data_IF_298573967952
#
_entry.id   IF_298573967952
#
_cell.length_a   1.000
_cell.length_b   1.000
_cell.length_c   1.000
_cell.angle_alpha   90.00
_cell.angle_beta   90.00
_cell.angle_gamma   90.00
#
_symmetry.space_group_name_H-M   'P 1'
#
loop_
_entity.id
_entity.type
_entity.pdbx_description
1 polymer ?
#
# COMPACT_ATOMS: atom_id res chain seq x y z
N UNK A 1 -7.07 -6.81 17.12
CA UNK A 1 -6.17 -7.65 16.27
C UNK A 1 -7.32 -9.35 16.12
N UNK A 2 -6.86 -9.37 14.52
CA UNK A 2 -7.62 -10.52 13.77
C UNK A 2 -6.91 -12.07 14.11
N UNK A 3 -8.67 -12.72 14.84
CA UNK A 3 -8.42 -14.36 15.10
C UNK A 3 -8.98 -15.25 14.12
N UNK A 4 -9.66 -14.59 12.94
CA UNK A 4 -9.80 -15.02 11.88
C UNK A 4 -10.11 -14.70 11.06
N UNK A 5 -9.34 -15.13 9.38
CA UNK A 5 -10.38 -14.67 8.31
C UNK A 5 -10.55 -15.60 6.88
N UNK A 6 -12.09 -15.26 6.60
CA UNK A 6 -12.27 -16.09 5.58
C UNK A 6 -12.98 -15.74 4.81
N UNK A 7 -13.37 -16.02 3.80
CA UNK A 7 -13.46 -15.44 2.26
C UNK A 7 -14.35 -16.74 1.52
N UNK A 8 -15.12 -16.24 0.84
CA UNK A 8 -16.01 -17.48 -0.10
C UNK A 8 -16.50 -16.62 -1.29
N UNK A 9 -16.63 -17.28 -2.54
CA UNK A 9 -16.68 -16.14 -3.91
C UNK A 9 -17.81 -17.84 -4.34
N UNK A 10 -18.90 -16.59 -4.64
CA UNK A 10 -20.25 -17.61 -5.30
C UNK A 10 -20.73 -17.67 -6.92
N UNK A 11 -20.96 -18.68 -7.58
CA UNK A 11 -20.98 -17.77 -9.17
C UNK A 11 -22.40 -18.08 -9.01
N UNK A 12 -23.35 -17.20 -9.16
CA UNK A 12 -24.44 -17.21 -9.30
C UNK A 12 -25.47 -18.24 -10.49
N UNK A 13 -24.55 -18.47 -11.59
CA UNK A 13 -25.24 -19.21 -12.23
C UNK A 13 -25.59 -20.86 -11.48
N UNK A 14 -24.12 -21.21 -11.09
CA UNK A 14 -23.52 -22.59 -10.64
C UNK A 14 -24.47 -22.52 -9.15
N UNK A 15 -24.70 -21.52 -8.56
CA UNK A 15 -25.60 -21.64 -7.27
C UNK A 15 -26.90 -21.73 -7.66
N UNK A 16 -27.72 -20.88 -8.44
CA UNK A 16 -28.84 -20.70 -8.97
C UNK A 16 -29.43 -22.66 -9.23
N UNK A 17 -28.34 -23.46 -9.92
CA UNK A 17 -28.49 -24.68 -10.45
C UNK A 17 -28.56 -25.29 -8.93
N UNK A 18 -27.75 -24.97 -7.94
CA UNK A 18 -27.40 -25.71 -6.75
C UNK A 18 -28.77 -25.73 -6.06
N UNK A 19 -29.46 -24.54 -6.31
CA UNK A 19 -30.73 -23.81 -5.22
C UNK A 19 -31.59 -24.71 -5.54
N UNK A 20 -32.24 -24.51 -7.11
CA UNK A 20 -33.30 -25.32 -7.58
C UNK A 20 -33.44 -26.63 -7.15
N UNK A 21 -32.19 -27.54 -6.40
CA UNK A 21 -32.33 -28.82 -6.00
C UNK A 21 -33.63 -28.89 -4.95
N UNK A 22 -34.21 -30.08 -4.88
CA UNK A 22 -34.95 -30.37 -3.55
C UNK A 22 -34.53 -30.18 -2.14
N UNK A 23 -35.15 -29.66 -1.10
CA UNK A 23 -34.44 -29.27 0.07
C UNK A 23 -33.41 -28.18 0.02
N UNK A 24 -33.31 -27.88 -0.86
CA UNK A 24 -31.45 -26.79 -0.60
C UNK A 24 -32.20 -25.66 0.33
N UNK A 25 -33.06 -25.11 -0.45
CA UNK A 25 -33.95 -23.71 0.28
C UNK A 25 -34.26 -23.67 1.79
N UNK A 26 -34.99 -25.09 1.97
CA UNK A 26 -35.20 -25.14 3.56
C UNK A 26 -33.41 -25.29 4.53
N UNK A 27 -32.33 -24.51 3.88
CA UNK A 27 -30.70 -24.76 4.73
C UNK A 27 -30.98 -23.26 4.85
N UNK A 28 -31.80 -22.50 4.27
CA UNK A 28 -31.63 -20.94 4.77
C UNK A 28 -32.75 -20.93 5.69
N UNK A 29 -32.58 -19.72 6.98
CA UNK A 29 -33.44 -19.71 7.87
C UNK A 29 -34.06 -18.77 7.41
N UNK A 30 -35.19 -18.94 8.38
CA UNK A 30 -36.72 -18.27 8.11
C UNK A 30 -36.23 -16.38 7.23
N UNK A 31 -35.59 -15.97 8.30
CA UNK A 31 -35.29 -14.46 8.06
C UNK A 31 -34.68 -14.30 6.50
N UNK A 32 -33.63 -15.03 6.48
CA UNK A 32 -33.03 -14.94 5.19
C UNK A 32 -33.97 -15.20 3.88
N UNK A 33 -34.86 -16.17 3.85
CA UNK A 33 -35.68 -16.43 3.07
C UNK A 33 -37.13 -15.50 2.82
N UNK A 34 -36.91 -14.76 3.90
CA UNK A 34 -38.42 -13.73 3.68
C UNK A 34 -37.41 -12.56 3.10
N UNK A 35 -36.00 -12.13 3.45
CA UNK A 35 -35.51 -10.88 2.77
C UNK A 35 -35.46 -11.58 1.62
N UNK A 36 -35.32 -12.84 1.07
CA UNK A 36 -34.88 -13.31 0.10
C UNK A 36 -36.00 -13.23 -1.24
N UNK A 37 -37.42 -12.82 -1.06
CA UNK A 37 -38.66 -12.71 -1.61
C UNK A 37 -38.95 -11.48 -1.88
N UNK A 38 -38.64 -10.28 -0.64
CA UNK A 38 -38.95 -9.08 -0.62
C UNK A 38 -37.90 -8.37 -1.40
N UNK A 39 -36.61 -8.78 -1.51
CA UNK A 39 -35.37 -8.17 -2.20
C UNK A 39 -35.86 -7.55 -3.62
N UNK A 40 -36.96 -8.96 -4.30
CA UNK A 40 -37.06 -8.91 -5.97
C UNK A 40 -35.88 -9.16 -6.44
N UNK A 41 -34.47 -9.76 -5.79
CA UNK A 41 -33.56 -10.42 -6.30
C UNK A 41 -33.32 -12.19 -5.31
N UNK A 42 -34.36 -12.51 -5.09
CA UNK A 42 -34.58 -13.86 -4.22
C UNK A 42 -32.98 -14.37 -4.04
N UNK A 43 -32.53 -15.10 -5.58
CA UNK A 43 -31.34 -15.71 -6.01
C UNK A 43 -30.08 -15.44 -5.36
N UNK A 44 -30.36 -13.98 -5.30
CA UNK A 44 -28.49 -13.05 -5.35
C UNK A 44 -28.83 -13.08 -3.69
N UNK A 45 -30.17 -12.48 -3.11
CA UNK A 45 -30.28 -12.36 -1.94
C UNK A 45 -29.40 -14.33 -1.23
N UNK A 46 -29.97 -15.18 -1.77
CA UNK A 46 -29.54 -16.21 -0.56
C UNK A 46 -28.23 -16.72 -1.57
N UNK A 47 -27.40 -16.22 -2.25
CA UNK A 47 -26.34 -16.73 -3.02
C UNK A 47 -25.20 -15.77 -1.40
N UNK A 48 -25.88 -14.55 -1.44
CA UNK A 48 -25.31 -13.47 -0.28
C UNK A 48 -25.25 -14.33 0.97
N UNK A 49 -26.51 -14.72 1.28
CA UNK A 49 -26.20 -15.31 2.81
C UNK A 49 -25.26 -16.70 3.09
N UNK A 50 -25.20 -17.33 1.71
CA UNK A 50 -24.30 -19.15 1.32
C UNK A 50 -23.06 -18.32 1.42
N UNK A 51 -22.76 -17.58 0.77
CA UNK A 51 -21.17 -16.70 1.30
C UNK A 51 -21.14 -16.82 2.08
N UNK A 52 -21.79 -15.65 2.95
CA UNK A 52 -22.02 -15.18 4.52
C UNK A 52 -21.42 -16.47 5.40
N UNK A 53 -22.05 -17.44 5.57
CA UNK A 53 -22.08 -18.72 6.03
C UNK A 53 -20.73 -19.40 5.61
N UNK A 54 -20.72 -19.70 4.35
CA UNK A 54 -18.95 -20.74 4.23
C UNK A 54 -17.91 -19.59 4.42
N UNK A 55 -17.92 -17.98 4.26
CA UNK A 55 -16.82 -17.45 4.88
C UNK A 55 -16.85 -17.17 6.35
N UNK A 56 -18.20 -17.66 7.03
CA UNK A 56 -17.95 -17.32 8.26
C UNK A 56 -17.11 -18.77 9.14
N UNK A 57 -17.41 -19.77 8.36
CA UNK A 57 -17.09 -21.22 8.85
C UNK A 57 -15.50 -21.24 8.33
N UNK A 58 -15.09 -20.73 7.73
CA UNK A 58 -13.24 -21.01 7.09
C UNK A 58 -13.16 -19.73 7.85
N UNK A 59 -13.86 -18.53 8.26
CA UNK A 59 -12.72 -17.87 9.76
C UNK A 59 -12.93 -18.36 11.05
N UNK A 60 -14.01 -19.37 11.61
CA UNK A 60 -13.94 -19.75 12.95
C UNK A 60 -14.27 -21.21 12.79
N UNK A 61 -13.87 -21.77 12.11
CA UNK A 61 -13.89 -23.16 12.38
C UNK A 61 -12.85 -23.70 13.27
N UNK A 62 -11.47 -23.11 13.11
CA UNK A 62 -10.45 -23.35 13.71
C UNK A 62 -10.39 -22.83 15.13
N UNK A 63 -11.59 -21.92 15.31
CA UNK A 63 -11.59 -21.96 16.87
C UNK A 63 -12.09 -22.53 17.74
N UNK A 64 -12.84 -23.66 17.27
CA UNK A 64 -13.96 -24.50 18.05
C UNK A 64 -13.48 -25.70 18.44
N UNK A 65 -13.87 -26.08 19.06
CA UNK A 65 -13.93 -27.61 19.56
C UNK A 65 -14.64 -28.27 18.73
N UNK A 66 -16.06 -28.47 18.48
CA UNK A 66 -16.53 -28.85 17.11
C UNK A 66 -17.15 -28.11 16.56
N UNK A 67 -16.82 -28.26 14.86
CA UNK A 67 -17.15 -26.99 14.00
C UNK A 67 -18.12 -27.74 13.31
N UNK A 68 -18.83 -28.77 13.79
CA UNK A 68 -19.67 -29.71 12.57
C UNK A 68 -21.12 -28.59 13.28
N UNK A 69 -21.98 -28.26 11.87
CA UNK A 69 -22.83 -27.88 11.79
C UNK A 69 -22.87 -26.03 11.97
N UNK A 70 -21.63 -25.28 12.51
CA UNK A 70 -22.08 -23.90 12.35
C UNK A 70 -22.32 -23.29 11.39
N UNK A 71 -21.43 -24.11 10.09
CA UNK A 71 -21.69 -23.20 9.07
C UNK A 71 -23.43 -22.79 8.86
N UNK A 72 -24.74 -23.78 9.00
CA UNK A 72 -25.84 -23.49 9.32
C UNK A 72 -26.20 -22.80 10.20
N UNK A 73 -25.53 -22.72 11.17
CA UNK A 73 -26.10 -21.84 12.39
C UNK A 73 -25.73 -20.27 12.19
N UNK A 74 -24.73 -19.76 11.43
CA UNK A 74 -24.84 -18.28 10.91
C UNK A 74 -26.03 -18.05 10.04
N UNK A 75 -26.76 -16.80 10.36
CA UNK A 75 -27.39 -16.04 9.39
C UNK A 75 -26.72 -14.84 8.86
N UNK A 76 -27.49 -14.32 7.64
CA UNK A 76 -27.03 -13.02 7.18
C UNK A 76 -28.01 -12.08 7.85
N UNK A 77 -27.90 -11.44 8.46
CA UNK A 77 -28.65 -10.03 8.91
C UNK A 77 -28.14 -8.97 8.26
N UNK A 78 -29.32 -7.57 8.20
CA UNK A 78 -29.31 -6.36 7.75
C UNK A 78 -29.35 -5.39 8.95
N UNK A 79 -28.29 -4.60 9.60
CA UNK A 79 -29.01 -3.62 10.47
C UNK A 79 -30.11 -2.36 9.92
N UNK A 80 -30.46 -1.76 11.37
CA UNK A 80 -31.26 -0.91 10.53
C UNK A 80 -30.63 0.32 9.09
N UNK A 81 -29.25 0.52 8.98
CA UNK A 81 -28.80 1.12 8.36
C UNK A 81 -28.11 0.44 6.96
N UNK A 82 -28.51 -0.86 6.95
CA UNK A 82 -28.83 -1.92 6.20
C UNK A 82 -27.40 -2.40 5.74
N UNK A 83 -26.30 -2.18 6.70
CA UNK A 83 -24.75 -2.98 7.18
C UNK A 83 -25.24 -4.20 7.28
N UNK A 84 -24.80 -5.30 6.45
CA UNK A 84 -24.74 -6.47 6.49
C UNK A 84 -23.77 -7.19 7.89
N UNK A 85 -24.23 -8.30 8.55
CA UNK A 85 -24.38 -8.62 10.49
C UNK A 85 -24.04 -9.93 10.09
N UNK A 86 -23.28 -10.89 10.94
CA UNK A 86 -23.52 -12.20 11.44
C UNK A 86 -24.01 -12.34 12.40
N UNK A 87 -25.10 -13.02 12.62
CA UNK A 87 -25.95 -13.46 13.65
C UNK A 87 -25.85 -15.15 14.15
N UNK A 88 -25.55 -15.12 14.93
CA UNK A 88 -25.01 -16.44 16.43
C UNK A 88 -25.89 -16.85 17.41
N UNK A 89 -26.34 -17.94 17.09
CA UNK A 89 -26.78 -18.56 18.70
C UNK A 89 -25.83 -17.88 19.92
N UNK A 90 -26.50 -17.71 20.60
CA UNK A 90 -25.96 -17.08 22.36
C UNK A 90 -25.08 -17.95 22.73
N UNK A 91 -25.03 -19.42 22.69
CA UNK A 91 -23.92 -20.59 22.82
C UNK A 91 -22.84 -20.41 21.65
N UNK A 92 -23.19 -20.33 20.42
CA UNK A 92 -21.81 -19.94 19.17
C UNK A 92 -20.69 -18.60 20.13
N UNK A 93 -22.15 -17.52 19.79
CA UNK A 93 -20.95 -16.63 20.71
C UNK A 93 -20.17 -16.33 21.76
N UNK A 94 -20.90 -17.31 22.66
CA UNK A 94 -20.28 -17.34 24.37
C UNK A 94 -18.78 -17.96 23.61
N UNK A 95 -19.16 -19.01 23.00
CA UNK A 95 -17.66 -19.79 22.56
C UNK A 95 -16.88 -18.94 22.05
N UNK A 96 -17.10 -18.53 20.54
CA UNK A 96 -16.40 -17.30 20.33
C UNK A 96 -15.47 -16.31 21.16
N UNK A 97 -16.35 -15.91 22.02
CA UNK A 97 -16.03 -14.76 23.25
C UNK A 97 -14.98 -15.23 23.92
N UNK A 98 -15.24 -16.61 24.47
CA UNK A 98 -14.58 -17.40 25.89
C UNK A 98 -12.64 -17.33 24.46
N UNK A 99 -13.19 -17.62 23.22
CA UNK A 99 -11.81 -17.95 22.79
C UNK A 99 -11.29 -16.01 21.98
N UNK A 100 -12.00 -14.80 22.36
CA UNK A 100 -11.43 -14.00 22.76
C UNK A 100 -11.94 -13.07 21.58
N UNK A 101 -12.91 -13.56 20.63
CA UNK A 101 -13.59 -12.92 19.19
C UNK A 101 -14.55 -11.79 20.40
N UNK A 102 -14.32 -10.41 19.73
CA UNK A 102 -15.59 -9.64 20.32
C UNK A 102 -16.48 -8.95 19.64
N UNK A 103 -15.85 -9.06 17.90
CA UNK A 103 -17.26 -8.45 16.90
C UNK A 103 -16.47 -9.48 15.73
N UNK A 104 -17.68 -9.31 14.96
CA UNK A 104 -17.62 -10.20 13.33
C UNK A 104 -17.89 -9.15 12.09
N UNK A 105 -16.48 -8.76 11.61
CA UNK A 105 -16.55 -7.82 10.49
C UNK A 105 -17.54 -8.44 9.30
N UNK A 106 -17.95 -8.21 8.57
CA UNK A 106 -18.60 -8.45 7.24
C UNK A 106 -18.78 -7.79 6.18
N UNK A 107 -17.86 -7.97 5.60
CA UNK A 107 -18.22 -7.27 3.86
C UNK A 107 -18.42 -7.73 3.08
N UNK A 108 -19.97 -7.34 1.89
CA UNK A 108 -20.41 -8.02 1.22
C UNK A 108 -20.30 -7.42 0.08
N UNK A 109 -19.97 -7.64 -1.44
CA UNK A 109 -20.32 -7.69 -2.70
C UNK A 109 -20.65 -8.07 -3.54
N UNK A 110 -20.92 -8.09 -4.43
CA UNK A 110 -21.74 -8.77 -5.83
C UNK A 110 -21.75 -8.10 -7.16
N UNK A 111 -21.35 -8.64 -8.17
CA UNK A 111 -22.20 -8.19 -9.53
C UNK A 111 -22.71 -9.14 -10.31
N UNK A 112 -22.52 -9.15 -11.59
CA UNK A 112 -23.71 -9.17 -12.41
C UNK A 112 -23.74 -11.42 -12.75
N UNK A 113 -22.43 -11.55 -12.20
CA UNK A 113 -22.17 -13.29 -11.99
C UNK A 113 -21.81 -14.12 -11.05
N UNK A 114 -21.37 -12.92 -9.76
CA UNK A 114 -20.77 -13.82 -8.58
C UNK A 114 -21.28 -12.61 -7.56
N UNK A 115 -20.86 -13.44 -6.27
CA UNK A 115 -21.25 -12.81 -5.02
C UNK A 115 -19.86 -13.22 -3.81
N UNK A 116 -19.48 -12.22 -3.33
CA UNK A 116 -17.90 -12.30 -2.49
C UNK A 116 -18.60 -12.05 -1.07
N UNK A 117 -18.28 -12.73 0.10
CA UNK A 117 -18.24 -12.09 1.17
C UNK A 117 -16.80 -12.63 1.78
N UNK A 118 -16.16 -11.61 2.66
CA UNK A 118 -15.07 -11.41 3.08
C UNK A 118 -15.58 -11.39 4.85
N UNK A 119 -15.22 -11.98 5.60
CA UNK A 119 -15.52 -12.28 7.32
C UNK A 119 -14.06 -12.47 7.95
N UNK A 120 -13.92 -11.06 9.06
CA UNK A 120 -13.34 -10.70 9.81
C UNK A 120 -13.37 -11.15 11.57
N UNK A 121 -12.98 -11.71 12.18
CA UNK A 121 -13.21 -12.28 13.58
C UNK A 121 -11.96 -11.20 14.47
N UNK A 122 -12.79 -10.42 14.85
CA UNK A 122 -11.45 -9.15 16.07
C UNK A 122 -12.00 -9.40 17.28
N UNK A 123 -10.56 -9.41 17.97
CA UNK A 123 -10.29 -9.04 19.05
C UNK A 123 -10.05 -7.29 19.52
N UNK A 124 -11.10 -7.00 20.36
CA UNK A 124 -10.23 -5.70 21.04
C UNK A 124 -9.15 -5.65 21.62
N UNK A 125 -8.07 -4.48 21.47
CA UNK A 125 -7.03 -5.07 22.67
C UNK A 125 -7.03 -3.03 23.01
N UNK A 126 -8.01 -2.99 23.90
CA UNK A 126 -7.86 -1.53 24.69
C UNK A 126 -7.02 -1.43 25.63
N UNK A 127 -5.94 -1.67 25.81
CA UNK A 127 -5.03 -1.39 26.81
C UNK A 127 -3.36 -1.72 25.68
N UNK A 128 -2.90 0.15 24.76
CA UNK A 128 -1.78 0.41 24.70
C UNK A 128 -1.74 1.22 23.57
N UNK A 129 -1.56 2.34 23.64
CA UNK A 129 -1.04 3.53 22.85
C UNK A 129 -0.48 2.85 21.63
N UNK A 130 -0.93 2.60 20.74
CA UNK A 130 0.15 1.85 19.59
C UNK A 130 -0.80 2.58 18.14
N UNK A 131 -0.87 3.52 17.37
CA UNK A 131 -1.40 3.93 15.87
C UNK A 131 -0.80 2.38 15.32
N UNK A 132 -2.36 2.07 15.26
CA UNK A 132 -1.51 1.05 13.76
C UNK A 132 -2.94 1.72 12.60
N UNK A 133 -1.71 1.72 11.28
CA UNK A 133 -1.77 1.90 10.09
C UNK A 133 -2.75 1.19 9.43
N UNK A 134 -3.65 2.46 9.01
CA UNK A 134 -4.62 2.24 7.64
C UNK A 134 -4.08 1.71 6.44
N UNK A 135 -4.13 0.04 6.22
CA UNK A 135 -3.66 -0.87 5.47
C UNK A 135 -4.93 -1.09 4.88
N UNK A 136 -5.17 -1.32 3.67
CA UNK A 136 -6.22 -1.81 3.20
C UNK A 136 -8.02 -0.46 2.95
N UNK A 137 -7.48 0.07 1.92
CA UNK A 137 -8.19 0.22 1.34
C UNK A 137 -7.78 0.05 -0.54
N UNK A 138 -8.00 -1.09 -0.82
CA UNK A 138 -7.74 -1.57 -2.05
C UNK A 138 -9.47 -0.94 -2.83
N UNK A 139 -9.69 -0.57 -3.69
CA UNK A 139 -11.23 -0.44 -4.25
C UNK A 139 -11.44 -1.45 -4.89
N UNK A 140 -12.58 -2.01 -5.07
CA UNK A 140 -13.24 -3.35 -6.39
C UNK A 140 -12.77 -2.72 -7.84
N UNK A 141 -12.29 -3.74 -8.05
CA UNK A 141 -11.63 -3.91 -9.96
C UNK A 141 -10.21 -3.92 -10.07
N UNK A 142 -9.39 -4.48 -8.94
CA UNK A 142 -8.19 -4.87 -8.76
C UNK A 142 -7.91 -6.11 -8.08
N UNK A 143 -8.21 -7.05 -9.07
CA UNK A 143 -7.31 -8.49 -8.62
C UNK A 143 -5.95 -8.02 -8.59
N UNK A 144 -5.91 -8.55 -7.16
CA UNK A 144 -4.38 -8.92 -7.38
C UNK A 144 -3.34 -9.44 -8.01
N UNK A 145 -2.99 -9.92 -8.59
CA UNK A 145 -1.98 -10.18 -9.77
C UNK A 145 -1.64 -11.47 -8.73
N UNK A 146 -1.89 -12.53 -8.68
CA UNK A 146 -0.95 -14.02 -8.29
C UNK A 146 0.37 -13.70 -8.94
N UNK A 147 1.05 -13.26 -8.61
CA UNK A 147 2.42 -13.10 -9.35
C UNK A 147 2.91 -14.37 -9.40
N UNK A 148 3.13 -15.27 -10.52
CA UNK A 148 4.47 -15.84 -10.01
C UNK A 148 5.80 -15.76 -10.16
N UNK A 149 6.69 -16.52 -9.22
CA UNK A 149 7.53 -15.97 -9.18
C UNK A 149 8.73 -15.67 -10.61
N UNK A 150 8.24 -16.07 -11.78
CA UNK A 150 8.37 -15.30 -12.87
C UNK A 150 7.74 -14.09 -13.30
N UNK A 151 6.89 -13.65 -13.13
CA UNK A 151 6.13 -12.52 -13.44
C UNK A 151 6.66 -11.05 -13.72
N UNK A 152 7.14 -10.82 -14.31
CA UNK A 152 7.61 -9.01 -14.68
C UNK A 152 6.42 -8.36 -14.86
N UNK A 153 6.00 -7.69 -14.37
CA UNK A 153 4.43 -6.94 -13.92
C UNK A 153 5.02 -5.53 -14.40
N UNK A 154 4.40 -4.62 -15.25
CA UNK A 154 4.45 -3.10 -15.71
C UNK A 154 3.91 -2.45 -14.57
N UNK A 155 4.56 -1.37 -14.22
CA UNK A 155 3.52 -0.40 -13.20
C UNK A 155 2.83 0.60 -13.97
N UNK A 156 1.76 0.69 -13.96
CA UNK A 156 1.03 1.32 -14.79
C UNK A 156 0.25 2.56 -14.20
N UNK A 157 -0.03 3.78 -14.45
CA UNK A 157 -0.39 4.47 -14.23
C UNK A 157 -1.73 4.36 -12.90
N UNK A 158 -2.55 3.34 -13.45
CA UNK A 158 -4.01 2.61 -12.78
C UNK A 158 -3.41 1.84 -11.68
N UNK A 159 -2.03 1.38 -11.82
CA UNK A 159 -1.74 0.78 -10.73
C UNK A 159 -1.06 1.46 -9.73
N UNK A 160 -0.52 2.67 -9.98
CA UNK A 160 -0.10 3.63 -9.34
C UNK A 160 -0.70 4.36 -8.55
N UNK A 161 -2.27 4.58 -9.14
CA UNK A 161 -2.92 5.56 -8.69
C UNK A 161 -3.97 4.81 -7.46
N UNK A 162 -3.97 3.23 -7.83
CA UNK A 162 -4.66 2.48 -6.09
C UNK A 162 -3.48 2.41 -4.99
N UNK A 163 -2.51 2.90 -5.68
CA UNK A 163 -1.61 2.82 -4.20
C UNK A 163 -1.04 4.31 -3.33
N UNK A 164 -2.05 5.13 -4.14
CA UNK A 164 -2.28 6.90 -3.37
C UNK A 164 -3.02 6.84 -2.99
N UNK A 165 -2.56 6.99 -1.46
CA UNK A 165 -4.05 7.11 -0.49
C UNK A 165 -4.75 8.30 -0.39
N UNK A 166 -5.86 8.44 0.09
CA UNK A 166 -6.79 9.65 0.05
C UNK A 166 -6.25 10.41 1.49
N UNK A 167 -6.04 11.94 1.06
CA UNK A 167 -5.55 12.73 2.13
C UNK A 167 -7.08 13.06 2.76
N UNK A 168 -7.05 12.87 4.24
CA UNK A 168 -8.20 12.91 4.61
C UNK A 168 -8.53 14.20 5.40
N UNK A 169 -9.63 14.56 5.44
CA UNK A 169 -9.92 16.61 6.22
C UNK A 169 -9.33 16.84 7.19
N UNK A 170 -9.11 15.29 8.56
CA UNK A 170 -8.99 15.78 9.82
C UNK A 170 -7.73 15.32 9.85
N UNK A 171 -6.91 14.86 8.74
CA UNK A 171 -5.53 14.46 8.99
C UNK A 171 -4.58 16.09 9.61
N UNK A 172 -3.94 15.04 10.46
CA UNK A 172 -2.54 16.09 10.80
C UNK A 172 -1.58 16.00 10.62
N UNK A 173 -0.05 16.56 10.50
CA UNK A 173 1.11 15.98 10.29
C UNK A 173 1.89 14.68 10.61
N UNK A 174 1.69 14.32 11.62
CA UNK A 174 1.79 12.87 12.39
C UNK A 174 0.80 12.06 11.78
N UNK A 175 0.08 12.11 11.04
CA UNK A 175 -0.66 11.10 9.89
C UNK A 175 -0.26 11.00 8.88
N UNK A 176 0.81 11.33 8.02
CA UNK A 176 1.71 11.45 7.10
C UNK A 176 3.20 11.35 7.47
N UNK A 177 3.04 10.50 8.56
CA UNK A 177 4.30 10.27 9.18
C UNK A 177 5.52 11.10 9.12
N UNK A 178 6.97 10.38 9.52
CA UNK A 178 8.13 11.29 9.84
C UNK A 178 9.27 10.46 8.67
N UNK A 179 9.99 10.98 7.92
CA UNK A 179 11.31 10.41 7.42
C UNK A 179 12.41 11.12 7.88
N UNK A 180 13.22 10.18 8.27
CA UNK A 180 14.58 10.64 9.27
C UNK A 180 15.63 10.56 8.06
N UNK A 181 16.70 11.46 7.34
CA UNK A 181 17.62 11.59 6.40
C UNK A 181 18.66 11.38 7.24
N UNK A 182 19.52 10.47 7.41
CA UNK A 182 20.44 10.73 7.92
C UNK A 182 22.44 10.30 6.51
N UNK A 183 22.21 11.27 6.40
CA UNK A 183 23.42 11.53 5.42
C UNK A 183 24.02 12.90 5.75
N UNK A 184 24.97 13.06 4.46
CA UNK A 184 26.16 14.33 4.04
C UNK A 184 27.32 14.62 4.62
N UNK A 185 27.97 15.15 4.43
CA UNK A 185 29.48 15.28 4.74
C UNK A 185 29.91 16.49 4.11
N UNK A 186 30.91 16.84 4.49
CA UNK A 186 31.93 18.53 3.98
C UNK A 186 32.00 18.11 2.34
N UNK A 187 32.14 16.78 2.08
CA UNK A 187 31.98 16.82 0.29
C UNK A 187 30.98 17.00 -0.15
N UNK A 188 29.81 16.46 0.21
CA UNK A 188 27.95 16.13 -0.29
C UNK A 188 27.35 17.30 0.96
N UNK A 189 27.22 18.04 0.94
CA UNK A 189 26.51 18.69 2.04
C UNK A 189 24.59 18.84 1.08
N UNK A 190 25.03 18.81 0.03
CA UNK A 190 23.50 18.56 -0.72
C UNK A 190 22.71 17.65 -0.92
N UNK A 191 23.24 16.67 -1.07
CA UNK A 191 22.51 14.92 -1.09
C UNK A 191 21.82 14.87 -0.08
N UNK A 192 21.89 14.90 1.24
CA UNK A 192 20.76 14.80 2.23
C UNK A 192 19.79 16.17 2.67
N UNK A 193 20.27 17.41 1.82
CA UNK A 193 19.07 18.00 1.93
C UNK A 193 17.93 18.29 0.80
N UNK A 194 18.68 17.81 -0.52
CA UNK A 194 17.52 17.62 -1.86
C UNK A 194 16.49 16.10 -1.18
N UNK A 195 17.58 14.88 -0.98
CA UNK A 195 16.42 13.91 0.16
C UNK A 195 15.54 14.51 0.97
N UNK A 196 15.74 15.41 1.74
CA UNK A 196 14.82 15.93 2.52
C UNK A 196 13.71 16.70 2.20
N UNK A 197 14.09 17.50 1.36
CA UNK A 197 12.67 18.18 -0.04
C UNK A 197 12.19 17.23 -0.56
N UNK A 198 12.88 16.54 -1.05
CA UNK A 198 11.62 15.03 -1.83
C UNK A 198 11.19 14.65 -1.39
N UNK A 199 11.45 14.32 0.17
CA UNK A 199 10.72 13.62 1.17
C UNK A 199 9.07 14.27 1.84
N UNK A 200 9.60 15.84 1.27
CA UNK A 200 8.51 16.56 1.91
C UNK A 200 7.56 16.88 0.84
N UNK A 201 8.38 16.94 -0.25
CA UNK A 201 7.19 17.43 -1.57
C UNK A 201 6.36 15.97 -2.20
N UNK A 202 6.89 15.10 -1.31
CA UNK A 202 6.08 13.87 -1.30
C UNK A 202 5.36 13.18 -0.57
N UNK A 203 4.85 14.23 0.71
CA UNK A 203 4.01 14.31 1.12
C UNK A 203 4.43 13.22 2.30
N UNK A 204 5.60 13.41 3.06
CA UNK A 204 5.99 13.36 4.34
C UNK A 204 5.34 14.59 5.06
N UNK A 205 5.08 14.25 6.66
CA UNK A 205 4.41 14.70 7.30
C UNK A 205 5.23 15.36 8.05
N UNK A 206 6.14 14.83 8.66
CA UNK A 206 7.55 15.97 9.10
C UNK A 206 8.76 14.84 8.39
N UNK A 207 9.60 15.86 8.57
CA UNK A 207 11.04 15.64 7.65
C UNK A 207 11.92 16.27 8.81
N UNK A 208 12.71 15.25 9.66
CA UNK A 208 14.32 15.09 10.06
C UNK A 208 15.27 15.08 9.24
N UNK A 209 16.89 15.92 9.02
CA UNK A 209 17.65 15.68 8.60
C UNK A 209 19.03 15.49 9.48
N UNK A 210 19.39 14.68 9.43
CA UNK A 210 20.60 14.15 10.76
C UNK A 210 22.50 14.21 9.50
N UNK A 211 22.52 15.41 9.74
CA UNK A 211 23.76 15.73 9.08
C UNK A 211 25.45 16.26 10.10
N UNK A 212 25.86 15.98 9.87
CA UNK A 212 27.43 16.65 10.39
C UNK A 212 27.29 18.31 10.93
N UNK A 213 27.69 18.63 12.12
CA UNK A 213 27.17 20.29 12.21
C UNK A 213 27.89 21.28 11.21
N UNK A 214 28.71 20.75 10.92
CA UNK A 214 29.42 21.59 9.63
C UNK A 214 28.97 21.79 8.39
N UNK A 215 27.89 20.96 8.38
CA UNK A 215 27.14 21.34 6.89
C UNK A 215 25.67 21.50 7.16
N UNK A 216 25.10 22.00 8.01
CA UNK A 216 23.73 22.31 8.23
C UNK A 216 23.18 23.90 7.70
N UNK A 217 22.96 23.93 6.44
CA UNK A 217 21.88 25.28 6.59
C UNK A 217 20.50 24.82 6.11
N UNK A 218 19.67 25.63 6.96
CA UNK A 218 18.51 25.32 7.57
C UNK A 218 17.85 25.25 5.67
N UNK A 219 16.81 24.31 5.75
CA UNK A 219 15.65 23.94 5.03
C UNK A 219 14.46 24.29 6.00
N UNK A 220 14.19 25.62 5.62
CA UNK A 220 13.06 26.57 6.28
C UNK A 220 11.86 25.05 7.32
N UNK A 221 11.64 24.01 6.27
CA UNK A 221 10.63 23.20 6.62
C UNK A 221 11.24 21.71 7.23
N UNK A 222 12.49 21.16 7.22
CA UNK A 222 12.92 20.32 7.84
C UNK A 222 13.71 20.22 9.38
N UNK A 223 13.27 20.00 9.84
CA UNK A 223 14.12 19.49 11.17
C UNK A 223 15.10 19.17 11.30
N UNK A 224 16.14 20.30 11.40
CA UNK A 224 17.87 19.85 11.04
C UNK A 224 18.17 19.16 12.90
N UNK A 225 18.58 17.68 12.74
CA UNK A 225 19.70 16.99 14.11
C UNK A 225 21.25 17.74 13.45
N UNK A 226 21.99 18.44 14.08
CA UNK A 226 22.61 18.50 13.98
C UNK A 226 23.81 17.61 14.93
N UNK A 227 25.13 16.95 14.20
CA UNK A 227 25.42 15.49 14.50
C UNK A 227 26.99 16.05 14.61
N UNK A 228 27.58 15.74 16.02
CA UNK A 228 29.17 15.63 16.07
C UNK A 228 29.40 14.45 15.18
N UNK A 229 30.42 15.04 14.33
CA UNK A 229 31.55 14.77 13.06
C UNK A 229 32.74 14.99 13.00
N UNK A 230 33.48 14.27 12.89
CA UNK A 230 34.95 14.30 13.02
C UNK A 230 36.11 14.62 12.09
N UNK A 231 35.88 15.74 11.38
CA UNK A 231 36.80 15.76 9.47
C UNK A 231 35.49 16.35 8.95
N UNK A 232 34.32 16.63 9.32
CA UNK A 232 33.19 16.65 8.78
C UNK A 232 32.71 15.46 8.09
N UNK A 233 32.85 14.28 8.92
CA UNK A 233 32.66 12.92 8.58
C UNK A 233 31.23 12.40 9.86
N UNK A 234 30.42 11.85 9.93
CA UNK A 234 29.50 11.06 10.77
C UNK A 234 30.64 9.93 11.18
N UNK A 235 30.55 9.65 11.85
CA UNK A 235 31.03 8.35 13.01
C UNK A 235 30.24 7.33 14.20
N UNK A 236 30.70 6.57 14.58
CA UNK A 236 30.26 5.35 15.18
C UNK A 236 30.09 6.48 16.65
N UNK A 237 30.82 7.79 17.08
CA UNK A 237 29.86 8.78 18.48
C UNK A 237 28.21 9.30 18.14
N UNK A 238 28.22 9.23 16.84
CA UNK A 238 26.43 9.48 16.24
C UNK A 238 25.75 8.64 16.45
N UNK A 239 26.14 7.37 16.74
CA UNK A 239 25.21 5.95 16.43
C UNK A 239 24.00 6.06 17.72
N UNK A 240 24.25 6.36 19.15
CA UNK A 240 23.36 6.98 19.75
C UNK A 240 22.34 7.43 20.08
N UNK A 241 22.54 8.61 18.95
CA UNK A 241 21.47 9.71 18.78
C UNK A 241 20.81 9.42 17.67
N UNK A 242 21.41 8.66 16.30
CA UNK A 242 20.47 8.06 15.45
C UNK A 242 19.84 7.01 16.06
N UNK A 243 20.06 6.14 16.84
CA UNK A 243 19.54 4.93 16.87
C UNK A 243 18.28 5.61 18.40
N UNK A 244 17.82 6.93 18.69
CA UNK A 244 17.50 7.04 19.70
C UNK A 244 16.06 7.95 18.92
N UNK A 245 16.80 8.13 17.72
CA UNK A 245 15.56 8.93 16.69
C UNK A 245 14.81 8.37 15.71
N UNK A 246 15.04 6.89 15.53
CA UNK A 246 14.61 5.90 14.75
C UNK A 246 12.75 5.56 15.21
N UNK A 247 12.60 5.57 16.27
CA UNK A 247 11.35 4.93 16.87
C UNK A 247 10.21 5.97 16.24
N UNK A 248 9.45 5.77 15.60
CA UNK A 248 8.28 6.33 14.76
C UNK A 248 8.63 6.98 13.63
N UNK A 249 10.30 7.28 13.15
CA UNK A 249 10.24 7.55 11.88
C UNK A 249 10.34 6.83 11.18
N UNK A 250 11.19 7.16 9.73
CA UNK A 250 11.54 6.12 8.75
C UNK A 250 12.81 6.25 8.42
N UNK A 251 14.02 5.98 8.23
CA UNK A 251 15.18 6.48 8.10
C UNK A 251 15.67 6.05 6.62
N UNK A 252 16.20 7.40 5.75
CA UNK A 252 17.05 7.41 4.42
C UNK A 252 18.30 7.35 4.86
N UNK A 253 18.89 6.56 4.80
CA UNK A 253 20.71 6.41 4.82
C UNK A 253 21.42 6.40 3.46
N UNK A 254 22.14 7.14 3.92
CA UNK A 254 23.45 6.80 2.57
C UNK A 254 23.74 8.11 1.78
N UNK A 255 22.75 9.37 1.31
CA UNK A 255 23.13 10.26 0.45
C UNK A 255 24.14 10.90 1.59
N UNK A 256 25.51 10.76 0.81
CA UNK A 256 26.66 11.85 1.29
C UNK A 256 27.68 11.37 2.31
N UNK A 257 27.32 10.04 2.96
CA UNK A 257 27.75 9.95 4.39
C UNK A 257 29.45 9.83 3.89
N UNK A 258 29.97 9.35 3.17
CA UNK A 258 31.47 8.70 2.54
C UNK A 258 31.80 7.09 2.97
N UNK A 259 33.02 7.05 2.70
CA UNK A 259 33.38 5.68 2.68
C UNK A 259 34.66 5.74 3.34
N UNK A 260 34.85 6.61 3.98
CA UNK A 260 35.74 6.17 5.17
C UNK A 260 35.43 5.12 6.46
N UNK A 261 36.13 4.14 7.10
CA UNK A 261 35.94 3.10 7.70
C UNK A 261 34.96 3.35 8.63
N UNK A 262 35.44 4.21 9.46
CA UNK A 262 34.33 5.18 10.63
C UNK A 262 32.88 5.40 10.26
N UNK A 263 32.74 6.19 9.36
CA UNK A 263 31.42 6.06 8.23
C UNK A 263 30.79 5.01 7.62
N UNK A 264 31.53 4.01 7.87
CA UNK A 264 31.11 2.37 6.90
C UNK A 264 30.40 2.10 8.15
N UNK A 265 30.90 1.64 9.35
CA UNK A 265 30.58 0.88 10.33
C UNK A 265 29.29 1.93 11.06
N UNK A 266 29.49 2.97 10.87
CA UNK A 266 28.20 3.64 11.52
C UNK A 266 27.11 3.71 10.55
N UNK A 267 27.24 3.73 9.35
CA UNK A 267 25.93 3.10 8.74
C UNK A 267 25.73 1.77 8.46
N UNK A 268 26.29 0.64 8.37
CA UNK A 268 26.02 -0.93 8.90
C UNK A 268 25.29 -0.51 10.29
N UNK A 269 26.30 -0.12 11.28
CA UNK A 269 25.17 -0.46 12.68
C UNK A 269 23.53 0.17 12.26
N UNK A 270 23.48 1.29 11.66
CA UNK A 270 21.77 1.62 10.96
C UNK A 270 21.30 0.75 10.27
N UNK A 271 21.65 0.40 9.20
CA UNK A 271 20.91 -0.79 8.47
C UNK A 271 20.27 -1.86 9.08
N UNK A 272 21.10 -2.12 10.12
CA UNK A 272 20.09 -3.63 11.18
C UNK A 272 19.72 -3.33 12.61
N UNK A 273 19.47 -2.08 12.07
CA UNK A 273 18.29 -1.77 13.63
C UNK A 273 16.80 -2.05 13.05
N UNK A 274 16.29 -2.68 13.86
CA UNK A 274 14.55 -2.94 13.24
C UNK A 274 14.21 -1.77 13.23
N UNK A 275 12.65 -1.98 12.09
CA UNK A 275 11.79 -1.03 11.61
C UNK A 275 12.17 -0.62 10.19
N UNK A 276 11.37 -0.59 9.38
CA UNK A 276 11.00 -0.14 7.82
C UNK A 276 12.29 1.23 7.55
N UNK A 277 13.19 0.92 6.39
CA UNK A 277 14.50 2.19 5.96
C UNK A 277 14.20 1.77 4.31
N UNK A 278 14.72 3.04 4.06
CA UNK A 278 15.70 3.04 2.99
C UNK A 278 16.92 3.09 3.07
N UNK A 279 18.41 2.22 2.12
CA UNK A 279 19.09 2.28 2.00
C UNK A 279 19.62 2.24 0.56
N UNK A 280 20.62 4.01 0.82
CA UNK A 280 20.78 4.05 -0.47
C UNK A 280 22.08 4.39 -0.79
N UNK A 281 23.68 4.53 -2.07
CA UNK A 281 24.50 5.24 -2.25
C UNK A 281 25.51 4.86 -0.87
N UNK A 282 26.10 5.57 -0.30
CA UNK A 282 27.39 4.79 0.74
C UNK A 282 26.71 4.54 1.78
N UNK A 283 25.45 4.42 2.26
CA UNK A 283 24.77 3.06 3.01
C UNK A 283 24.62 1.91 2.02
N UNK A 284 24.66 1.75 0.74
CA UNK A 284 24.52 0.32 -0.02
C UNK A 284 26.60 -0.02 0.06
N UNK A 285 27.34 1.03 -0.28
CA UNK A 285 28.70 0.43 -0.08
C UNK A 285 28.74 -0.12 1.28
N UNK A 286 28.50 0.16 2.38
CA UNK A 286 28.68 -0.08 3.86
C UNK A 286 27.81 -1.29 4.13
N UNK A 287 26.77 -1.91 3.51
CA UNK A 287 25.83 -3.02 3.83
C UNK A 287 27.45 -4.06 2.42
N UNK A 288 27.37 -4.01 1.82
CA UNK A 288 28.13 -4.44 0.97
C UNK A 288 30.26 -4.65 1.47
N UNK A 289 30.28 -3.83 1.90
CA UNK A 289 31.61 -3.46 2.34
C UNK A 289 31.36 -4.25 4.15
N UNK A 290 30.91 -4.65 4.29
CA UNK A 290 30.27 -5.38 6.30
C UNK A 290 29.90 -6.14 6.13
N UNK A 291 29.10 -6.65 4.64
CA UNK A 291 28.80 -8.17 4.06
C UNK A 291 27.78 -8.48 5.40
N UNK A 292 26.54 -7.30 5.83
CA UNK A 292 25.97 -7.75 6.44
C UNK A 292 24.27 -7.61 5.74
N UNK A 293 23.27 -8.19 6.31
CA UNK A 293 22.11 -7.79 6.24
C UNK A 293 21.27 -6.95 7.00
N UNK A 294 20.39 -6.33 5.98
CA UNK A 294 19.81 -5.47 6.51
C UNK A 294 18.25 -5.71 6.90
N UNK A 295 17.72 -5.19 8.25
CA UNK A 295 16.35 -5.42 8.25
C UNK A 295 15.12 -4.71 7.64
N UNK A 296 14.23 -5.08 7.21
CA UNK A 296 13.25 -4.69 6.43
C UNK A 296 13.35 -3.22 5.65
N UNK A 297 14.28 -3.81 4.64
CA UNK A 297 14.72 -2.17 3.61
C UNK A 297 14.27 -2.60 2.55
N UNK A 298 14.05 -1.51 2.08
CA UNK A 298 14.25 -1.01 0.69
C UNK A 298 15.84 -0.52 -0.03
N UNK A 299 16.73 -1.48 -0.88
CA UNK A 299 17.71 -1.02 -1.31
C UNK A 299 17.67 -0.35 -2.64
N UNK A 300 18.56 0.44 -2.93
CA UNK A 300 18.54 1.36 -3.90
C UNK A 300 19.24 1.18 -5.02
N UNK A 301 19.77 0.35 -5.70
CA UNK A 301 21.76 0.22 -6.23
C UNK A 301 21.21 0.62 -8.12
N UNK A 302 22.02 1.49 -8.41
CA UNK A 302 22.46 1.65 -9.32
C UNK A 302 23.01 0.54 -9.86
N UNK A 303 23.09 0.08 -11.32
CA UNK A 303 24.32 -1.25 -11.81
C UNK A 303 25.68 -1.20 -11.50
N UNK A 304 26.63 -0.34 -10.70
CA UNK A 304 27.65 -0.36 -10.14
C UNK A 304 27.81 -0.85 -8.58
N UNK A 305 26.76 -0.38 -7.99
CA UNK A 305 25.95 -0.48 -6.44
C UNK A 305 26.01 -1.97 -6.29
N UNK A 306 24.99 -2.29 -7.44
CA UNK A 306 24.30 -3.91 -7.35
C UNK A 306 25.33 -4.88 -7.59
N UNK A 307 26.44 -4.56 -8.69
CA UNK A 307 27.45 -5.20 -9.08
C UNK A 307 28.10 -5.29 -7.59
N UNK A 308 28.60 -4.37 -6.79
CA UNK A 308 29.23 -4.26 -5.27
C UNK A 308 29.17 -5.42 -4.77
N UNK A 309 27.26 -5.30 -4.58
CA UNK A 309 26.22 -6.35 -3.25
C UNK A 309 26.50 -7.69 -3.73
N UNK A 310 26.31 -7.65 -4.88
CA UNK A 310 26.54 -9.34 -5.98
C UNK A 310 27.58 -9.69 -5.37
N UNK A 311 29.14 -9.03 -5.98
CA UNK A 311 30.25 -9.08 -5.91
C UNK A 311 30.32 -10.12 -7.13
N UNK A 312 29.60 -9.26 -8.51
CA UNK A 312 29.96 -8.95 -9.99
C UNK A 312 30.40 -8.08 -9.88
N UNK A 313 30.56 -7.93 -11.85
CA UNK A 313 30.83 -6.73 -13.11
C UNK A 313 29.81 -5.92 -13.08
N UNK A 314 29.55 -4.55 -13.27
CA UNK A 314 28.52 -4.23 -13.74
C UNK A 314 27.75 -4.08 -15.29
N UNK A 315 29.06 -4.94 -16.16
CA UNK A 315 28.76 -5.88 -17.32
C UNK A 315 27.50 -6.93 -17.01
N UNK A 316 27.82 -7.67 -15.70
CA UNK A 316 26.78 -8.61 -15.97
C UNK A 316 26.02 -8.39 -15.31
N UNK A 317 26.00 -7.60 -14.40
CA UNK A 317 24.62 -6.98 -13.87
C UNK A 317 23.78 -6.17 -15.23
N UNK A 318 24.08 -5.58 -16.18
CA UNK A 318 23.33 -5.13 -17.37
C UNK A 318 22.93 -6.56 -17.93
N UNK A 319 23.63 -7.28 -18.25
CA UNK A 319 23.30 -8.45 -19.43
C UNK A 319 21.86 -9.35 -18.75
N UNK A 320 21.73 -9.51 -17.36
CA UNK A 320 20.41 -10.04 -16.82
C UNK A 320 20.10 -9.04 -15.62
N UNK A 321 19.33 -8.10 -15.89
CA UNK A 321 19.06 -7.19 -14.49
C UNK A 321 18.12 -7.98 -13.85
N UNK A 322 17.39 -7.79 -14.92
CA UNK A 322 16.36 -8.97 -13.77
C UNK A 322 16.48 -10.21 -13.19
N UNK A 323 17.86 -11.11 -13.61
CA UNK A 323 18.46 -12.27 -12.42
C UNK A 323 19.42 -11.48 -11.50
N UNK A 324 19.84 -10.44 -12.11
CA UNK A 324 20.48 -9.65 -10.91
C UNK A 324 19.81 -9.26 -9.52
N UNK A 325 18.53 -8.38 -9.55
CA UNK A 325 17.59 -7.76 -9.13
C UNK A 325 17.08 -8.70 -7.94
N UNK A 326 16.68 -10.07 -8.64
CA UNK A 326 16.22 -10.75 -8.08
C UNK A 326 17.03 -11.58 -7.15
N UNK A 327 17.62 -12.20 -7.57
CA UNK A 327 18.85 -12.25 -6.87
C UNK A 327 19.43 -11.62 -5.70
N UNK A 328 19.43 -10.07 -5.68
CA UNK A 328 20.11 -9.47 -4.95
C UNK A 328 18.68 -8.83 -3.79
N UNK A 329 17.42 -9.14 -3.64
CA UNK A 329 16.16 -9.03 -2.88
C UNK A 329 16.20 -10.25 -2.17
N UNK A 330 16.43 -11.25 -2.92
CA UNK A 330 16.34 -12.69 -2.11
C UNK A 330 17.98 -13.05 -1.18
N UNK A 331 18.60 -12.54 -1.32
CA UNK A 331 20.28 -12.23 -0.85
C UNK A 331 20.35 -11.67 -0.05
N UNK A 332 19.63 -10.54 0.02
CA UNK A 332 19.76 -9.54 1.25
C UNK A 332 18.41 -9.86 2.30
N UNK A 333 17.04 -10.65 1.71
CA UNK A 333 15.77 -10.50 2.35
C UNK A 333 14.93 -8.78 2.10
N UNK A 334 15.01 -8.39 1.20
CA UNK A 334 15.11 -6.85 1.49
C UNK A 334 14.18 -6.45 0.02
N UNK A 335 13.49 -5.76 -0.35
CA UNK A 335 13.02 -5.18 -1.34
C UNK A 335 13.83 -4.44 -1.99
N UNK A 336 14.58 -4.57 -3.23
CA UNK A 336 15.51 -3.75 -4.41
C UNK A 336 15.23 -3.18 -5.31
N UNK A 337 15.70 -1.68 -5.18
CA UNK A 337 15.06 -0.89 -6.61
C UNK A 337 16.36 -0.94 -7.50
N UNK A 338 16.29 -1.58 -8.58
CA UNK A 338 17.56 -1.48 -9.27
C UNK A 338 17.39 -0.51 -10.42
N UNK A 339 18.03 0.55 -10.35
CA UNK A 339 18.08 1.96 -10.83
C UNK A 339 18.65 1.76 -12.27
N UNK A 340 17.98 2.34 -13.51
CA UNK A 340 18.60 2.68 -14.86
C UNK A 340 17.16 2.92 -15.48
N UNK A 341 16.91 2.52 -16.98
CA UNK A 341 16.29 2.59 -17.80
C UNK A 341 15.34 1.30 -17.93
N UNK A 342 14.49 1.56 -17.49
CA UNK A 342 13.04 0.61 -17.44
C UNK A 342 13.87 -0.02 -16.08
N UNK A 343 13.05 0.61 -14.62
CA UNK A 343 13.51 0.59 -13.53
C UNK A 343 13.20 -1.03 -12.73
N UNK A 344 13.82 -1.75 -12.24
CA UNK A 344 13.31 -2.70 -11.72
C UNK A 344 13.09 -2.96 -10.17
N UNK A 345 11.79 -3.16 -9.47
CA UNK A 345 11.53 -3.32 -7.89
C UNK A 345 11.69 -4.89 -8.02
N UNK A 346 12.48 -5.78 -7.17
CA UNK A 346 11.78 -6.85 -6.47
C UNK A 346 11.75 -7.27 -5.37
N UNK A 347 10.57 -7.92 -4.73
CA UNK A 347 10.19 -8.74 -3.36
C UNK A 347 11.43 -9.99 -2.90
N UNK A 348 11.76 -9.83 -1.66
CA UNK A 348 12.67 -11.25 -1.29
C UNK A 348 11.43 -12.64 -2.19
N UNK A 349 10.36 -12.66 -2.21
CA UNK A 349 9.39 -13.01 -2.46
C UNK A 349 9.22 -13.72 -4.39
N UNK A 350 10.42 -12.78 -4.38
CA UNK A 350 10.29 -13.06 -6.25
C UNK A 350 9.56 -12.39 -6.82
N UNK A 351 8.48 -11.72 -6.91
CA UNK A 351 8.16 -10.55 -7.18
C UNK A 351 8.66 -9.71 -7.78
N UNK A 352 8.61 -9.36 -9.01
CA UNK A 352 8.51 -8.19 -9.51
C UNK A 352 8.15 -6.88 -10.65
N UNK A 353 8.69 -5.90 -10.44
CA UNK A 353 7.90 -4.81 -11.59
C UNK A 353 8.70 -3.83 -12.64
N UNK A 354 8.54 -3.66 -13.08
CA UNK A 354 8.82 -2.69 -13.96
C UNK A 354 8.95 -1.47 -14.16
N UNK A 355 9.29 -0.19 -14.07
CA UNK A 355 8.64 1.08 -14.23
C UNK A 355 9.24 1.77 -15.76
N UNK A 356 8.31 1.90 -16.49
CA UNK A 356 8.28 1.98 -17.90
C UNK A 356 8.53 3.81 -17.87
N UNK A 357 8.26 4.51 -16.90
CA UNK A 357 8.25 6.15 -16.81
C UNK A 357 9.70 6.57 -16.83
N UNK A 358 9.92 7.79 -17.14
CA UNK A 358 11.44 8.72 -16.92
C UNK A 358 11.62 8.41 -18.39
N UNK A 359 12.73 9.21 -18.41
CA UNK A 359 13.46 9.67 -19.12
C UNK A 359 15.18 10.03 -19.32
N UNK A 360 15.89 10.22 -20.32
CA UNK A 360 17.10 10.12 -19.94
C UNK A 360 17.49 11.91 -19.28
N UNK A 361 17.24 12.88 -19.55
CA UNK A 361 17.65 13.75 -18.74
C UNK A 361 17.22 13.81 -17.26
N UNK A 362 16.79 12.62 -16.80
CA UNK A 362 16.96 12.11 -15.07
C UNK A 362 18.55 11.88 -14.78
N UNK A 363 19.42 11.64 -15.74
CA UNK A 363 20.47 10.94 -15.38
C UNK A 363 21.42 12.03 -15.53
N UNK A 364 20.90 12.84 -14.11
CA UNK A 364 21.46 14.25 -13.49
C UNK A 364 22.17 13.45 -11.96
N UNK A 365 23.33 13.88 -11.24
CA UNK A 365 23.73 14.12 -9.91
C UNK A 365 22.02 14.52 -8.85
N UNK A 366 22.13 13.46 -8.14
CA UNK A 366 20.98 14.03 -7.00
C UNK A 366 19.75 13.02 -7.59
N UNK A 367 19.30 12.64 -8.88
CA UNK A 367 18.22 11.88 -8.97
C UNK A 367 18.09 10.71 -7.85
N UNK A 368 18.92 9.96 -7.83
CA UNK A 368 18.88 8.94 -6.96
C UNK A 368 18.42 9.24 -5.64
N UNK A 369 19.35 10.68 -4.89
CA UNK A 369 18.65 11.18 -4.00
C UNK A 369 17.14 11.59 -3.13
N UNK A 370 16.46 12.22 -4.70
CA UNK A 370 15.51 12.43 -4.91
C UNK A 370 14.26 11.13 -4.99
N UNK A 371 14.63 10.10 -4.77
CA UNK A 371 13.60 8.86 -5.34
C UNK A 371 14.13 8.15 -4.12
N UNK A 372 15.13 8.01 -3.15
CA UNK A 372 15.30 7.83 -1.88
C UNK A 372 13.95 8.61 -0.78
N UNK A 373 14.62 9.69 -1.03
CA UNK A 373 13.13 10.70 -0.09
C UNK A 373 11.87 10.05 -0.93
N UNK A 374 11.84 10.22 -1.72
CA UNK A 374 10.40 9.78 -2.11
C UNK A 374 9.76 8.58 -1.72
N UNK A 375 10.40 7.69 -1.62
CA UNK A 375 10.60 6.10 -1.27
C UNK A 375 9.95 6.31 0.44
N UNK A 376 11.06 6.85 1.15
CA UNK A 376 11.30 7.33 2.30
C UNK A 376 9.57 7.93 3.22
N UNK A 377 9.31 8.27 2.13
CA UNK A 377 8.01 9.08 1.95
C UNK A 377 6.55 8.61 2.44
N UNK A 378 6.82 7.50 1.48
CA UNK A 378 5.35 6.45 1.28
C UNK A 378 5.82 5.79 2.33
N UNK A 379 6.82 4.45 3.00
CA UNK A 379 7.14 4.16 3.75
C UNK A 379 6.65 5.19 5.37
N UNK A 380 6.95 6.16 5.24
CA UNK A 380 6.01 6.50 6.49
C UNK A 380 4.27 7.10 6.46
N UNK A 381 3.97 7.19 5.42
CA UNK A 381 2.31 6.94 5.33
C UNK A 381 2.21 6.06 5.45
N UNK A 382 2.91 4.58 5.82
CA UNK A 382 2.37 3.12 6.06
C UNK A 382 2.18 2.47 4.79
N UNK A 383 2.49 2.84 3.71
CA UNK A 383 2.64 2.13 2.59
C UNK A 383 3.72 1.01 2.58
N UNK A 384 3.34 -0.40 2.41
CA UNK A 384 4.74 -1.48 2.64
C UNK A 384 5.64 -1.65 1.90
N UNK A 385 6.80 -2.67 1.97
CA UNK A 385 8.13 -2.24 1.51
C UNK A 385 8.11 -1.84 -0.34
N UNK A 386 7.23 -3.04 -1.06
CA UNK A 386 7.38 -3.27 -1.86
C UNK A 386 6.70 -2.64 -2.52
N UNK A 387 5.35 -2.09 -2.36
CA UNK A 387 4.31 -0.88 -3.22
C UNK A 387 5.30 0.63 -2.75
N UNK A 388 5.84 0.81 -1.70
CA UNK A 388 6.36 1.91 -1.92
C UNK A 388 7.48 2.03 -2.47
N UNK A 389 8.53 1.22 -2.71
CA UNK A 389 9.46 1.38 -3.79
C UNK A 389 8.70 1.47 -5.06
N UNK A 390 8.01 0.75 -5.42
CA UNK A 390 7.31 0.99 -6.87
C UNK A 390 6.74 2.03 -7.20
N UNK A 391 5.97 2.31 -6.59
CA UNK A 391 4.80 3.80 -6.61
C UNK A 391 5.78 5.01 -6.30
N UNK A 392 7.08 5.02 -5.69
CA UNK A 392 8.29 5.99 -5.24
C UNK A 392 8.82 5.89 -6.65
N UNK A 393 9.52 4.57 -7.44
CA UNK A 393 9.85 4.88 -8.58
C UNK A 393 9.07 5.59 -9.35
N UNK A 394 7.82 5.49 -10.25
CA UNK A 394 7.00 5.53 -10.92
C UNK A 394 6.55 7.39 -10.80
N UNK A 395 6.26 7.61 -9.19
CA UNK A 395 6.01 8.67 -9.33
C UNK A 395 7.28 10.01 -9.95
N UNK A 396 8.52 9.23 -8.89
CA UNK A 396 9.72 9.70 -9.71
C UNK A 396 10.32 9.95 -11.36
N UNK A 397 9.57 8.48 -12.04
CA UNK A 397 9.77 8.79 -13.43
C UNK A 397 8.84 9.68 -13.98
N UNK A 398 7.65 9.61 -13.64
CA UNK A 398 6.45 10.92 -14.01
C UNK A 398 6.85 11.81 -14.07
N UNK A 399 7.53 12.46 -12.85
CA UNK A 399 7.98 13.65 -12.06
C UNK A 399 8.80 14.46 -13.36
N UNK A 400 10.01 13.34 -13.22
CA UNK A 400 10.89 13.30 -14.35
C UNK A 400 10.50 13.71 -15.63
N UNK A 401 9.30 12.88 -16.53
CA UNK A 401 9.00 13.10 -17.94
C UNK A 401 7.95 14.53 -18.04
N UNK A 402 7.36 14.81 -16.97
CA UNK A 402 6.60 16.46 -17.16
C UNK A 402 7.46 17.23 -16.91
N UNK A 403 8.88 16.89 -16.12
CA UNK A 403 10.19 18.06 -16.47
C UNK A 403 11.06 18.40 -17.95
N UNK A 404 10.83 16.80 -18.20
CA UNK A 404 11.21 16.92 -19.35
C UNK A 404 10.46 17.72 -20.42
N UNK A 405 9.46 17.91 -20.49
CA UNK A 405 8.35 18.25 -21.31
C UNK A 405 8.15 19.65 -21.35
N UNK A 406 8.61 20.17 -20.13
CA UNK A 406 8.23 21.44 -19.69
C UNK A 406 9.87 22.37 -20.53
N UNK A 407 11.22 21.71 -19.76
CA UNK A 407 12.18 22.24 -19.37
C UNK A 407 13.51 21.58 -20.40
N UNK A 408 12.95 20.54 -21.68
CA UNK A 408 13.88 19.47 -22.29
C UNK A 408 14.54 18.72 -21.45
N UNK A 409 14.87 17.20 -21.97
CA UNK A 409 15.96 16.53 -21.83
C UNK A 409 17.75 17.26 -21.06
N UNK A 410 17.64 17.97 -21.72
CA UNK A 410 19.06 18.75 -21.39
C UNK A 410 19.35 19.53 -20.37
N UNK A 411 18.32 20.06 -19.89
CA UNK A 411 18.09 21.31 -18.80
C UNK A 411 17.84 20.99 -17.86
N UNK A 412 16.93 19.90 -17.29
CA UNK A 412 16.36 19.27 -16.82
C UNK A 412 17.22 18.95 -15.49
N UNK A 413 17.03 19.08 -13.90
CA UNK A 413 18.07 18.75 -12.61
C UNK A 413 16.87 17.88 -12.03
N UNK A 414 17.81 17.24 -10.92
CA UNK A 414 17.46 16.55 -10.09
C UNK A 414 16.14 17.67 -8.86
N UNK A 415 16.58 18.97 -8.49
CA UNK A 415 15.16 19.55 -8.70
C UNK A 415 14.08 20.14 -9.02
N UNK A 416 14.35 20.11 -10.47
CA UNK A 416 13.07 20.06 -10.94
C UNK A 416 12.09 18.83 -11.09
N UNK A 417 12.44 17.81 -10.80
CA UNK A 417 11.94 16.36 -10.75
C UNK A 417 10.88 16.56 -9.41
N UNK A 418 11.97 17.20 -8.15
CA UNK A 418 10.80 17.51 -7.05
C UNK A 418 9.88 18.59 -7.25
N UNK A 419 10.48 19.42 -8.46
CA UNK A 419 9.28 20.83 -8.60
C UNK A 419 7.85 20.30 -9.04
N UNK A 420 8.55 19.23 -10.09
CA UNK A 420 7.25 18.66 -11.09
C UNK A 420 6.10 17.64 -10.07
N UNK A 421 6.76 17.07 -9.04
CA UNK A 421 5.75 16.24 -8.05
C UNK A 421 4.71 16.39 -8.15
N UNK A 422 4.51 17.99 -7.78
CA UNK A 422 2.95 18.29 -7.54
C UNK A 422 2.16 18.21 -9.35
N UNK A 423 2.80 18.44 -10.14
CA UNK A 423 1.90 17.98 -11.52
C UNK A 423 1.80 16.62 -11.89
N UNK A 424 3.19 15.79 -11.29
CA UNK A 424 3.02 14.11 -11.56
C UNK A 424 1.70 13.94 -10.58
N UNK A 425 1.34 14.35 -9.35
CA UNK A 425 0.00 13.85 -8.40
C UNK A 425 -1.21 14.36 -8.88
N UNK A 426 -1.31 15.56 -9.85
CA UNK A 426 -2.54 15.70 -10.48
C UNK A 426 -2.94 15.02 -11.44
N UNK A 427 -1.81 14.48 -12.63
CA UNK A 427 -2.25 13.41 -13.19
C UNK A 427 -2.69 12.61 -12.80
N UNK A 428 -2.01 11.65 -11.55
CA UNK A 428 -2.36 10.44 -11.07
C UNK A 428 -3.71 10.51 -10.25
N UNK A 429 -4.28 12.09 -9.86
CA UNK A 429 -5.03 12.12 -9.09
C UNK A 429 -6.77 12.02 -10.30
N UNK A 430 -6.04 12.21 -11.42
CA UNK A 430 -7.28 12.08 -12.57
C UNK A 430 -7.56 11.05 -12.90
N UNK A 431 -6.65 10.31 -12.89
CA UNK A 431 -6.71 8.57 -12.95
C UNK A 431 -7.38 7.97 -11.50
N UNK A 432 -6.85 8.60 -10.88
CA UNK A 432 -7.50 8.01 -9.01
C UNK A 432 -8.69 8.04 -9.23
N UNK A 433 -9.10 9.18 -9.79
CA UNK A 433 -10.29 9.83 -9.78
C UNK A 433 -11.10 9.01 -10.54
N UNK A 434 -10.99 9.05 -11.71
CA UNK A 434 -11.46 7.99 -12.80
C UNK A 434 -12.19 6.62 -12.73
N UNK A 435 -11.04 5.75 -11.56
CA UNK A 435 -10.98 4.56 -11.43
C UNK A 435 -12.29 4.65 -9.86
N UNK A 436 -12.47 5.33 -9.36
CA UNK A 436 -13.53 5.64 -8.41
C UNK A 436 -14.79 6.23 -9.05
N UNK A 437 -14.79 6.85 -9.43
CA UNK A 437 -16.02 7.56 -10.45
C UNK A 437 -16.57 7.01 -11.58
N UNK A 438 -15.64 5.67 -12.45
CA UNK A 438 -16.46 4.22 -13.11
C UNK A 438 -17.15 3.47 -12.33
N UNK A 439 -16.66 2.80 -11.13
CA UNK A 439 -17.28 2.36 -10.33
C UNK A 439 -18.29 2.69 -9.35
N UNK A 440 -18.49 4.39 -9.52
CA UNK A 440 -20.31 4.94 -9.00
C UNK A 440 -21.13 5.35 -10.62
N UNK A 441 -20.41 5.23 -11.33
CA UNK A 441 -21.16 5.49 -13.07
C UNK A 441 -21.72 4.62 -12.82
N UNK A 442 -21.16 3.33 -12.92
CA UNK A 442 -21.88 2.04 -13.32
C UNK A 442 -22.97 1.51 -12.83
N UNK A 443 -23.58 2.39 -11.69
CA UNK A 443 -24.49 2.42 -10.35
C UNK A 443 -25.90 3.43 -10.53
N UNK A 444 -24.81 4.15 -11.32
CA UNK A 444 -26.07 5.20 -11.61
C UNK A 444 -26.57 5.13 -13.00
N UNK A 445 -25.88 4.91 -14.09
CA UNK A 445 -26.08 4.46 -15.26
C UNK A 445 -27.47 3.58 -15.64
N UNK A 446 -27.81 2.87 -14.53
CA UNK A 446 -28.76 1.79 -14.54
C UNK A 446 -30.19 2.44 -14.37
N UNK A 447 -29.87 3.48 -12.92
CA UNK A 447 -30.94 4.36 -12.29
C UNK A 447 -31.75 5.34 -13.20
N UNK A 448 -31.35 5.37 -13.63
CA UNK A 448 -31.74 7.00 -15.27
C UNK A 448 -32.35 5.82 -16.22
N UNK A 449 -32.29 4.52 -17.06
CA UNK A 449 -32.97 4.07 -17.73
C UNK A 449 -34.41 3.68 -17.18
N UNK A 450 -34.43 3.22 -15.62
CA UNK A 450 -35.63 2.98 -14.72
C UNK A 450 -36.17 4.14 -14.42
N UNK A 451 -35.97 5.17 -14.88
CA UNK A 451 -36.75 6.20 -14.18
C UNK A 451 -37.64 6.79 -15.58
N UNK A 452 -37.04 6.34 -16.72
CA UNK A 452 -37.91 7.13 -17.41
C UNK A 452 -38.84 6.18 -18.38
N UNK A 453 -38.83 5.01 -17.66
CA UNK A 453 -39.93 3.96 -17.76
C UNK A 453 -40.87 4.39 -16.55
N UNK A 454 -40.95 4.85 -15.68
CA UNK A 454 -41.81 4.68 -14.52
C UNK A 454 -42.44 6.13 -14.71
N UNK A 455 -42.51 7.38 -14.91
CA UNK A 455 -42.70 8.32 -15.62
C UNK A 455 -43.75 8.44 -16.57
N UNK A 456 -43.92 7.30 -17.64
CA UNK A 456 -44.78 6.64 -18.34
C UNK A 456 -46.08 6.27 -17.90
N UNK A 457 -45.99 5.06 -17.22
CA UNK A 457 -47.03 4.72 -16.07
C UNK A 457 -47.47 5.36 -15.43
N UNK A 458 -47.39 6.33 -14.54
CA UNK A 458 -48.53 7.15 -13.62
C UNK A 458 -49.13 8.32 -13.99
N UNK A 459 -49.90 7.84 -15.22
CA UNK A 459 -50.77 9.21 -16.12
C UNK A 459 -52.15 8.07 -16.07
N UNK A 460 -52.28 6.68 -15.65
CA UNK A 460 -53.45 6.48 -15.63
C UNK A 460 -54.48 5.91 -14.65
N UNK A 461 -53.96 6.68 -13.43
CA UNK A 461 -54.72 6.06 -12.33
C UNK A 461 -55.12 7.27 -11.41
N UNK A 462 -55.84 8.31 -12.18
CA UNK A 462 -56.69 9.62 -11.19
C UNK A 462 -57.67 9.58 -12.38
N UNK A 463 -58.81 9.26 -12.45
CA UNK A 463 -60.19 9.82 -12.89
C UNK A 463 -61.22 8.73 -11.92
N UNK A 464 -62.12 9.62 -11.16
CA UNK A 464 -63.27 8.95 -10.67
C UNK A 464 -62.93 8.76 -9.10
N UNK A 465 -63.58 10.34 -8.27
CA UNK A 465 -65.19 10.18 -8.31
C UNK A 465 -65.16 11.55 -7.57
N UNK A 466 -65.63 12.81 -7.07
CA UNK A 466 -67.11 13.46 -7.05
C UNK A 466 -67.46 13.01 -5.37
N UNK A 467 -68.03 14.03 -4.48
CA UNK A 467 -68.33 15.50 -4.50
C UNK A 467 -68.37 15.72 -2.81
N UNK A 468 -68.72 17.14 -2.68
CA UNK A 468 -69.69 17.70 -1.59
C UNK A 468 -70.18 17.63 -0.77
N UNK A 469 -69.70 18.17 0.31
CA UNK A 469 -69.42 19.62 1.05
C UNK A 469 -68.71 20.07 1.83
#
# INVERSE_FOLDING_TARGET
MVLGIGVDLIEKARFADWLSKPGVQSRFAAAELTFAEKSGRAEEALAAAFAAKEAFYKAAAHLLDDSRGIFWQAELWRDASGRPEIHLPESLRAELSARGVNDVLVSLTHDREQVCCVILLVCDNQASGARRTLTELTPPGFTPLHLGADDLVEITAELAACWLPPRLRCAYKGTFGHVLVVGGSSNYPGAPQMTALAALKAGAGLVTLAVPESIAPPVAEVISQQLAARNGYLDMGSFPVLQALFPGKIPVIGMGLSRAAETVELAAGLAVLPGAKVIDADGLYALAAAGIMPTQAVLTPHSGEMARLLGITPAEVENDRLIAVRQAAARFNAVVVLKGHRTLVAAPDGRCYVNSSGNPGMATGGSGDVLAGIIGAWLAQGIDLFRAAAFGVYLHGLAGDLAAQELTEYAMSATDIISFLPAAYKQLLVVRNSIFSAGNVAKEGNGRAENKKRLENDRVCCAGSTSLD
#
